data_IF_945822985373
#
_entry.id   IF_945822985373
#
_cell.length_a   1.000
_cell.length_b   1.000
_cell.length_c   1.000
_cell.angle_alpha   90.00
_cell.angle_beta   90.00
_cell.angle_gamma   90.00
#
_symmetry.space_group_name_H-M   'P 1'
#
loop_
_entity.id
_entity.type
_entity.pdbx_description
1 polymer ?
#
# COMPACT_ATOMS: atom_id res chain seq x y z
N UNK A 1 23.63 -4.28 16.45
CA UNK A 1 22.28 -3.51 16.62
C UNK A 1 21.44 -4.35 15.99
N UNK A 2 20.46 -3.91 17.09
CA UNK A 2 19.17 -4.85 16.49
C UNK A 2 18.38 -4.22 15.19
N UNK A 3 18.14 -4.56 14.28
CA UNK A 3 17.13 -4.24 12.99
C UNK A 3 16.40 -4.23 13.48
N UNK A 4 14.93 -2.71 13.18
CA UNK A 4 13.56 -2.96 13.70
C UNK A 4 12.83 -4.36 12.60
N UNK A 5 11.85 -4.57 13.01
CA UNK A 5 10.70 -5.22 12.45
C UNK A 5 10.69 -4.64 10.74
N UNK A 6 10.62 -3.56 10.81
CA UNK A 6 10.12 -3.00 9.04
C UNK A 6 11.72 -3.23 8.13
N UNK A 7 12.59 -2.74 8.96
CA UNK A 7 13.39 -2.82 8.17
C UNK A 7 13.97 -4.87 7.87
N UNK A 8 13.86 -5.42 8.74
CA UNK A 8 14.03 -7.07 8.75
C UNK A 8 12.94 -7.66 7.57
N UNK A 9 11.87 -7.14 7.65
CA UNK A 9 10.71 -7.24 6.78
C UNK A 9 11.39 -6.85 5.61
N UNK A 10 11.46 -5.56 4.91
CA UNK A 10 11.78 -4.47 4.20
C UNK A 10 13.32 -5.08 2.90
N UNK A 11 13.60 -5.99 4.04
CA UNK A 11 15.03 -6.54 3.20
C UNK A 11 14.98 -7.94 2.99
N UNK A 12 13.84 -8.56 3.34
CA UNK A 12 13.90 -10.02 2.59
C UNK A 12 13.29 -9.76 1.11
N UNK A 13 13.72 -11.32 0.73
CA UNK A 13 13.57 -11.28 -0.93
C UNK A 13 12.03 -11.01 -1.50
N UNK A 14 10.90 -11.73 -0.32
CA UNK A 14 9.72 -11.98 -0.29
C UNK A 14 8.84 -10.16 -0.65
N UNK A 15 9.33 -9.66 0.22
CA UNK A 15 9.28 -8.43 0.14
C UNK A 15 8.89 -7.50 -0.62
N UNK A 16 10.10 -7.89 -1.38
CA UNK A 16 10.50 -7.28 -2.61
C UNK A 16 9.75 -7.61 -3.76
N UNK A 17 8.90 -8.31 -4.17
CA UNK A 17 8.27 -9.60 -5.41
C UNK A 17 7.47 -8.76 -5.39
N UNK A 18 6.47 -8.05 -6.55
CA UNK A 18 5.47 -7.46 -7.00
C UNK A 18 3.99 -8.39 -6.47
N UNK A 19 4.02 -9.82 -7.02
CA UNK A 19 3.11 -10.65 -7.00
C UNK A 19 2.74 -11.15 -4.99
N UNK A 20 3.82 -10.85 -4.13
CA UNK A 20 3.40 -11.09 -2.91
C UNK A 20 2.93 -10.22 -2.27
N UNK A 21 2.52 -8.76 -3.36
CA UNK A 21 2.17 -7.62 -2.04
C UNK A 21 0.71 -7.81 -1.96
N UNK A 22 -0.41 -8.38 -3.07
CA UNK A 22 -1.22 -8.54 -3.12
C UNK A 22 -2.31 -9.74 -2.02
N UNK A 23 -0.97 -10.62 -2.10
CA UNK A 23 -0.73 -12.15 -1.20
C UNK A 23 -0.93 -11.52 0.23
N UNK A 24 0.01 -10.64 0.49
CA UNK A 24 0.20 -9.81 1.88
C UNK A 24 -1.17 -9.21 2.06
N UNK A 25 -1.85 -8.44 1.22
CA UNK A 25 -2.70 -7.13 1.62
C UNK A 25 -4.52 -8.17 1.74
N UNK A 26 -4.51 -9.18 0.87
CA UNK A 26 -5.27 -9.61 0.85
C UNK A 26 -5.59 -10.41 1.97
N UNK A 27 -4.30 -11.00 2.10
CA UNK A 27 -4.84 -12.17 3.67
C UNK A 27 -5.60 -11.87 4.93
N UNK A 28 -6.07 -13.14 5.50
CA UNK A 28 -6.91 -12.67 6.83
C UNK A 28 -6.07 -12.41 7.55
N UNK A 29 -4.80 -13.46 7.50
CA UNK A 29 -3.69 -14.21 8.21
C UNK A 29 -2.34 -14.35 7.55
N UNK A 30 -1.77 -13.97 8.21
CA UNK A 30 -0.14 -13.63 7.79
C UNK A 30 0.85 -14.26 9.09
N UNK A 31 1.22 -15.02 8.95
CA UNK A 31 2.59 -15.68 9.32
C UNK A 31 3.81 -15.36 8.59
N UNK A 32 4.68 -14.36 9.32
CA UNK A 32 5.64 -13.98 8.54
C UNK A 32 7.10 -13.91 9.64
N UNK A 33 7.86 -15.48 8.53
CA UNK A 33 9.02 -15.89 9.39
C UNK A 33 10.59 -15.03 8.95
N UNK A 34 10.53 -14.22 9.54
CA UNK A 34 12.02 -13.46 9.81
C UNK A 34 13.55 -14.00 10.01
N UNK A 35 14.19 -13.02 10.32
CA UNK A 35 15.51 -13.88 10.18
C UNK A 35 15.59 -14.02 11.44
N UNK A 36 14.93 -13.73 12.34
CA UNK A 36 15.32 -13.34 14.02
C UNK A 36 13.47 -13.94 14.76
N UNK A 37 12.96 -13.54 13.80
CA UNK A 37 11.30 -13.30 14.21
C UNK A 37 10.87 -13.69 13.46
N UNK A 38 9.37 -14.31 14.04
CA UNK A 38 8.57 -15.01 13.86
C UNK A 38 7.07 -13.77 13.85
N UNK A 39 6.10 -13.45 13.31
CA UNK A 39 5.47 -12.10 13.06
C UNK A 39 4.19 -12.74 13.06
N UNK A 40 2.59 -12.26 13.45
CA UNK A 40 1.72 -13.14 12.87
C UNK A 40 0.63 -12.06 12.81
N UNK A 41 -0.22 -11.65 11.86
CA UNK A 41 -0.99 -10.65 11.64
C UNK A 41 -2.08 -11.34 11.52
N UNK A 42 -3.25 -11.15 12.05
CA UNK A 42 -4.80 -10.47 11.38
C UNK A 42 -5.78 -9.54 11.84
N UNK A 43 -6.91 -9.57 11.41
CA UNK A 43 -8.22 -8.85 11.92
C UNK A 43 -7.98 -7.62 12.97
N UNK A 44 -7.72 -8.97 14.26
CA UNK A 44 -7.59 -8.80 15.75
C UNK A 44 -6.45 -8.16 16.18
N UNK A 45 -5.20 -7.87 15.33
CA UNK A 45 -4.02 -7.72 15.62
C UNK A 45 -2.86 -8.05 15.07
N UNK A 46 -1.48 -7.94 15.92
CA UNK A 46 -0.25 -8.56 15.34
C UNK A 46 0.22 -8.91 16.87
N UNK A 47 0.37 -10.26 16.72
CA UNK A 47 1.31 -11.08 17.83
C UNK A 47 3.09 -11.32 17.28
N UNK A 48 3.98 -10.95 18.07
CA UNK A 48 5.67 -11.48 17.77
C UNK A 48 5.86 -12.47 19.05
N UNK A 49 6.83 -13.17 18.28
CA UNK A 49 7.12 -14.19 18.97
C UNK A 49 8.32 -13.11 20.11
N UNK A 50 9.13 -12.12 19.81
CA UNK A 50 10.16 -11.59 20.49
C UNK A 50 9.55 -10.30 21.40
N UNK A 51 9.30 -10.71 22.54
CA UNK A 51 9.02 -9.48 23.09
C UNK A 51 10.10 -8.25 23.46
N UNK A 52 10.74 -8.15 22.37
CA UNK A 52 11.74 -6.71 21.96
C UNK A 52 10.93 -5.97 21.52
N UNK A 53 9.97 -6.07 20.61
CA UNK A 53 9.85 -4.85 19.91
C UNK A 53 8.27 -4.44 20.13
N UNK A 54 7.54 -4.61 22.04
CA UNK A 54 6.43 -3.99 22.59
C UNK A 54 5.97 -2.47 21.63
N UNK A 55 6.84 -2.30 21.73
CA UNK A 55 6.82 0.00 21.11
C UNK A 55 7.32 -0.04 19.68
N UNK A 56 7.69 -0.76 18.64
CA UNK A 56 7.86 -0.67 17.73
C UNK A 56 6.97 -1.29 16.12
N UNK A 57 6.20 -2.46 17.08
CA UNK A 57 5.29 -2.78 15.92
C UNK A 57 3.94 -1.78 15.79
N UNK A 58 3.55 -0.85 17.07
CA UNK A 58 2.33 -0.39 16.79
C UNK A 58 2.70 1.14 15.95
N UNK A 59 4.10 0.89 15.27
CA UNK A 59 4.54 2.84 15.03
C UNK A 59 5.08 2.03 13.21
N UNK A 60 5.49 0.54 13.09
CA UNK A 60 6.36 0.75 12.04
C UNK A 60 5.42 0.52 10.79
N UNK A 61 4.18 -0.67 11.19
CA UNK A 61 2.88 -1.22 10.64
C UNK A 61 1.85 -0.18 11.35
N UNK A 62 1.73 0.97 11.24
CA UNK A 62 0.32 0.90 11.88
C UNK A 62 -1.05 0.78 11.45
N UNK A 63 -1.44 -0.23 12.34
CA UNK A 63 -2.99 -0.83 11.87
C UNK A 63 -3.61 0.76 12.38
N UNK A 64 -4.16 1.09 11.06
CA UNK A 64 -5.06 2.01 11.20
C UNK A 64 -6.25 1.81 11.63
N UNK A 65 -6.43 2.13 12.68
CA UNK A 65 -7.57 2.48 14.24
C UNK A 65 -7.53 0.91 14.09
N UNK A 66 -7.39 0.53 15.47
CA UNK A 66 -8.17 -0.99 15.98
C UNK A 66 -9.61 -0.58 15.96
N UNK A 67 -9.94 -1.80 15.42
CA UNK A 67 -12.02 -2.25 15.78
C UNK A 67 -12.00 -2.01 16.85
N UNK A 68 -12.99 -1.06 17.33
CA UNK A 68 -13.59 -1.04 17.84
C UNK A 68 -14.38 -2.80 18.56
N UNK A 69 -14.03 -2.94 19.45
CA UNK A 69 -14.56 -4.37 19.79
C UNK A 69 -15.73 -4.87 20.08
N UNK A 70 -17.06 -4.00 19.52
CA UNK A 70 -18.02 -4.00 19.01
C UNK A 70 -18.61 -4.15 17.78
N UNK A 71 -18.04 -4.59 16.26
CA UNK A 71 -18.85 -4.42 15.25
C UNK A 71 -18.61 -5.56 15.00
N UNK A 72 -20.15 -6.76 14.87
CA UNK A 72 -19.65 -7.60 13.92
C UNK A 72 -20.43 -7.38 12.26
N UNK A 73 -19.52 -7.59 11.72
CA UNK A 73 -19.81 -8.06 9.83
C UNK A 73 -18.54 -8.12 9.66
N UNK A 74 -18.44 -8.86 8.35
CA UNK A 74 -17.99 -9.01 6.61
C UNK A 74 -16.08 -8.75 7.07
N UNK A 75 -15.76 -9.81 7.09
CA UNK A 75 -14.27 -10.23 6.31
C UNK A 75 -13.24 -8.81 6.64
N UNK A 76 -12.57 -8.89 7.91
CA UNK A 76 -11.92 -8.46 7.92
C UNK A 76 -10.63 -9.07 7.52
N UNK A 77 -9.47 -8.36 6.53
CA UNK A 77 -8.52 -8.18 6.12
C UNK A 77 -7.40 -8.52 7.76
N UNK A 78 -6.09 -8.38 7.17
CA UNK A 78 -5.06 -7.19 8.29
C UNK A 78 -5.29 -6.49 8.51
N UNK A 79 -6.29 -5.35 8.12
CA UNK A 79 -6.69 -4.42 8.24
C UNK A 79 -6.22 -3.13 7.45
N UNK A 80 -5.59 -4.05 6.06
CA UNK A 80 -4.71 -3.31 5.09
C UNK A 80 -5.91 -2.78 4.16
N UNK A 81 -6.76 -2.98 3.92
CA UNK A 81 -8.60 -2.31 3.03
C UNK A 81 -9.05 -1.87 4.52
N UNK A 82 -9.15 -0.30 4.49
CA UNK A 82 -10.19 0.46 4.82
C UNK A 82 -11.60 0.06 4.82
N UNK A 83 -12.27 -0.22 5.84
CA UNK A 83 -13.81 -0.43 5.52
C UNK A 83 -14.32 0.45 4.81
N UNK A 84 -15.43 0.10 3.89
CA UNK A 84 -16.40 0.47 2.77
C UNK A 84 -17.32 1.66 3.78
N UNK A 85 -17.37 2.80 3.13
CA UNK A 85 -18.47 4.01 4.01
C UNK A 85 -19.54 3.87 2.90
N UNK A 86 -20.14 4.30 3.62
CA UNK A 86 -22.26 3.60 4.05
C UNK A 86 -21.99 3.69 2.67
N UNK A 87 -23.77 3.39 1.94
CA UNK A 87 -24.08 3.51 0.70
C UNK A 87 -24.08 5.15 0.49
N UNK A 88 -24.44 6.21 0.89
CA UNK A 88 -24.47 7.36 0.99
C UNK A 88 -23.46 8.35 0.84
N UNK A 89 -22.22 7.81 1.14
CA UNK A 89 -21.04 8.25 1.36
C UNK A 89 -20.77 9.33 -0.17
N UNK A 90 -20.42 11.00 0.47
CA UNK A 90 -19.91 11.62 0.08
C UNK A 90 -18.84 11.84 -1.15
N UNK A 91 -18.92 13.14 -1.58
CA UNK A 91 -17.36 12.82 -2.69
C UNK A 91 -16.39 13.04 -2.06
N UNK A 92 -16.32 13.69 -0.80
CA UNK A 92 -15.13 14.08 0.22
C UNK A 92 -14.64 12.92 0.10
N UNK A 93 -15.75 11.71 1.15
CA UNK A 93 -15.08 10.92 1.99
C UNK A 93 -14.46 9.96 0.72
N UNK A 94 -15.21 9.49 -0.88
CA UNK A 94 -14.64 9.15 -1.50
C UNK A 94 -13.38 9.14 -2.04
N UNK A 95 -12.94 10.19 -1.97
CA UNK A 95 -11.88 11.01 -1.99
C UNK A 95 -10.64 10.91 -0.89
N UNK A 96 -10.96 10.86 0.45
CA UNK A 96 -9.98 10.58 1.48
C UNK A 96 -9.92 9.01 1.47
N UNK A 97 -10.66 8.28 1.02
CA UNK A 97 -10.60 6.78 1.19
C UNK A 97 -9.49 6.49 -0.21
N UNK A 98 -9.96 7.11 -1.49
CA UNK A 98 -8.31 6.74 -2.47
C UNK A 98 -7.49 7.20 -2.19
N UNK A 99 -7.06 8.42 -1.20
CA UNK A 99 -5.85 9.02 -0.62
C UNK A 99 -5.46 8.15 0.49
N UNK A 100 -6.25 7.95 1.56
CA UNK A 100 -5.76 6.88 2.72
C UNK A 100 -6.14 5.52 2.40
N UNK A 101 -6.34 4.83 1.40
CA UNK A 101 -5.95 3.50 1.18
C UNK A 101 -5.39 3.40 -0.46
N UNK A 102 -6.06 3.90 -1.29
CA UNK A 102 -5.82 3.39 -2.77
C UNK A 102 -4.43 3.75 -3.21
N UNK A 103 -4.04 5.00 -3.43
CA UNK A 103 -2.79 5.46 -3.11
C UNK A 103 -2.13 5.16 -2.15
N UNK A 104 -1.92 4.74 -1.06
CA UNK A 104 -1.02 4.37 -0.21
C UNK A 104 -0.83 3.12 -0.20
N UNK A 105 -1.78 2.12 -0.76
CA UNK A 105 -1.19 0.77 -1.37
C UNK A 105 -0.49 0.61 -2.30
N UNK A 106 -0.91 1.80 -3.58
CA UNK A 106 -0.12 1.60 -4.52
C UNK A 106 1.32 2.33 -4.11
N UNK A 107 1.40 3.33 -3.22
CA UNK A 107 3.22 3.57 -2.81
C UNK A 107 3.85 2.93 -2.20
N UNK A 108 3.02 1.38 -1.55
CA UNK A 108 3.93 0.53 -1.17
C UNK A 108 4.33 -0.84 -2.59
N UNK A 109 3.34 -0.59 -3.45
CA UNK A 109 3.45 -1.17 -4.84
C UNK A 109 4.48 -1.08 -5.59
N UNK A 110 4.25 -0.06 -6.47
CA UNK A 110 5.02 0.55 -7.49
C UNK A 110 6.41 0.25 -7.42
N UNK A 111 7.17 0.43 -6.67
CA UNK A 111 8.74 -0.28 -6.42
C UNK A 111 9.12 -1.38 -5.94
N UNK A 112 7.80 -2.24 -6.72
CA UNK A 112 8.27 -4.07 -6.24
C UNK A 112 8.67 -4.48 -7.59
N UNK A 113 9.76 -5.40 -7.91
CA UNK A 113 10.28 -6.13 -8.42
C UNK A 113 9.49 -7.35 -9.19
N UNK A 114 9.06 -7.22 -10.53
CA UNK A 114 8.42 -7.91 -11.19
C UNK A 114 9.25 -8.87 -12.36
N UNK A 115 8.61 -10.09 -12.12
CA UNK A 115 9.82 -11.22 -13.16
C UNK A 115 9.19 -10.56 -14.76
N UNK A 116 8.02 -10.29 -15.02
CA UNK A 116 7.75 -9.61 -16.41
C UNK A 116 6.84 -8.93 -16.25
N UNK A 117 7.07 -7.39 -16.65
CA UNK A 117 6.04 -6.36 -16.78
C UNK A 117 4.62 -6.44 -16.71
N UNK A 118 4.49 -7.28 -17.97
CA UNK A 118 2.95 -7.23 -18.07
C UNK A 118 2.11 -7.59 -17.07
N UNK A 119 2.75 -8.46 -15.76
CA UNK A 119 2.32 -8.76 -14.59
C UNK A 119 2.10 -7.39 -13.73
N UNK A 120 2.48 -6.31 -13.86
CA UNK A 120 2.18 -4.92 -13.20
C UNK A 120 0.44 -5.17 -12.83
N UNK A 121 -0.44 -5.36 -13.27
CA UNK A 121 -1.91 -5.06 -13.42
C UNK A 121 -2.27 -6.03 -12.46
N UNK A 122 -1.87 -7.23 -12.88
CA UNK A 122 -2.27 -8.43 -12.63
C UNK A 122 -1.99 -9.28 -11.25
N UNK A 123 -0.82 -8.69 -10.59
CA UNK A 123 -0.11 -8.57 -9.08
C UNK A 123 -0.83 -7.36 -8.29
N UNK A 124 -1.76 -6.53 -8.86
CA UNK A 124 -2.38 -5.75 -8.07
C UNK A 124 -4.06 -5.93 -7.97
N UNK A 125 -4.35 -6.39 -8.86
CA UNK A 125 -5.85 -6.76 -9.78
C UNK A 125 -6.82 -6.86 -8.26
N UNK A 126 -6.30 -7.60 -7.50
CA UNK A 126 -7.13 -8.23 -6.24
C UNK A 126 -7.45 -6.79 -5.48
N UNK A 127 -6.56 -6.28 -4.91
CA UNK A 127 -6.92 -5.03 -4.68
C UNK A 127 -7.39 -3.79 -5.16
N UNK A 128 -7.55 -3.59 -6.83
CA UNK A 128 -8.62 -3.09 -7.52
C UNK A 128 -9.72 -3.58 -7.51
N UNK A 129 -10.13 -4.90 -7.31
CA UNK A 129 -11.19 -5.44 -7.16
C UNK A 129 -11.90 -5.30 -6.21
N UNK A 130 -11.24 -4.97 -4.79
CA UNK A 130 -11.36 -4.56 -3.47
C UNK A 130 -11.74 -3.17 -3.26
N UNK A 131 -11.36 -2.50 -4.05
CA UNK A 131 -11.33 -0.77 -4.48
C UNK A 131 -12.35 -0.43 -5.36
N UNK A 132 -12.79 -1.57 -6.50
CA UNK A 132 -13.86 -0.85 -7.20
C UNK A 132 -15.37 -0.56 -6.25
N UNK A 133 -15.67 -1.14 -5.23
CA UNK A 133 -17.01 -1.08 -4.85
C UNK A 133 -16.96 -0.14 -4.68
N UNK A 134 -15.98 0.79 -4.16
CA UNK A 134 -16.45 2.88 -3.98
C UNK A 134 -16.03 3.47 -4.88
N UNK A 135 -14.63 2.64 -5.36
CA UNK A 135 -13.95 3.96 -6.82
C UNK A 135 -15.24 3.54 -7.73
N UNK A 136 -15.74 2.50 -8.15
CA UNK A 136 -16.25 1.98 -9.12
C UNK A 136 -15.17 1.20 -10.44
N UNK A 137 -15.44 1.18 -11.83
CA UNK A 137 -14.34 0.46 -12.01
C UNK A 137 -13.37 1.02 -12.62
N UNK A 138 -12.30 0.55 -13.27
CA UNK A 138 -10.76 0.41 -13.21
C UNK A 138 -10.81 0.50 -14.72
N UNK A 139 -9.85 1.88 -15.18
CA UNK A 139 -8.80 1.68 -16.56
C UNK A 139 -7.32 1.66 -16.43
N UNK A 140 -6.94 0.71 -16.91
CA UNK A 140 -5.35 0.59 -16.66
C UNK A 140 -4.93 0.98 -15.00
N UNK A 141 -5.75 0.71 -14.25
CA UNK A 141 -5.24 0.92 -12.82
C UNK A 141 -5.61 2.38 -12.39
N UNK A 142 -6.59 3.09 -13.05
CA UNK A 142 -6.85 4.52 -12.67
C UNK A 142 -8.36 4.32 -12.65
N UNK A 143 -9.17 4.59 -11.10
CA UNK A 143 -10.40 4.62 -11.20
C UNK A 143 -11.20 5.58 -11.63
N UNK A 144 -11.93 5.41 -12.74
CA UNK A 144 -13.00 5.72 -13.46
C UNK A 144 -13.39 6.56 -12.42
N UNK A 145 -14.15 6.67 -11.22
CA UNK A 145 -15.52 7.70 -10.53
C UNK A 145 -14.34 8.90 -10.57
N UNK A 146 -12.81 8.61 -10.08
CA UNK A 146 -11.95 9.96 -9.66
C UNK A 146 -10.73 10.18 -10.91
N UNK A 147 -11.38 9.31 -12.25
CA UNK A 147 -10.47 9.73 -13.34
C UNK A 147 -9.62 10.76 -13.09
N UNK A 148 -10.11 11.84 -13.75
CA UNK A 148 -9.64 13.47 -13.00
C UNK A 148 -9.01 13.98 -12.43
N UNK A 149 -9.08 13.27 -11.14
CA UNK A 149 -8.33 13.16 -9.86
C UNK A 149 -7.17 12.34 -9.77
N UNK A 150 -6.90 10.96 -10.11
CA UNK A 150 -6.28 9.81 -11.12
C UNK A 150 -5.30 10.60 -12.01
N UNK A 151 -5.34 11.08 -12.40
CA UNK A 151 -4.53 11.64 -13.54
C UNK A 151 -3.54 12.68 -12.94
N UNK A 152 -4.21 13.65 -11.65
CA UNK A 152 -2.85 14.46 -11.33
C UNK A 152 -1.80 13.56 -10.29
N UNK A 153 -1.98 11.82 -10.60
CA UNK A 153 -0.82 11.06 -9.72
C UNK A 153 0.82 11.46 -10.46
N UNK A 154 1.65 11.91 -9.47
CA UNK A 154 2.75 12.18 -9.67
C UNK A 154 3.63 11.38 -8.57
N UNK A 155 4.68 11.05 -9.73
CA UNK A 155 5.52 9.99 -9.01
C UNK A 155 7.35 10.56 -8.93
N UNK A 156 7.65 10.77 -7.33
CA UNK A 156 8.85 11.86 -7.29
C UNK A 156 10.33 10.44 -7.10
N UNK A 157 10.71 9.70 -8.23
CA UNK A 157 12.08 9.32 -8.43
C UNK A 157 13.14 9.58 -7.15
N UNK A 158 13.37 8.92 -6.37
CA UNK A 158 14.29 8.79 -5.30
C UNK A 158 15.88 9.01 -5.69
N UNK A 159 16.12 8.71 -6.81
CA UNK A 159 17.02 8.01 -7.88
C UNK A 159 16.63 7.94 -9.21
N UNK A 160 17.46 7.90 -10.00
CA UNK A 160 17.42 7.99 -11.52
C UNK A 160 16.03 8.20 -12.36
N UNK A 161 16.02 7.91 -13.61
CA UNK A 161 15.02 8.26 -14.33
C UNK A 161 14.15 7.32 -14.33
N UNK A 162 12.52 7.84 -14.61
CA UNK A 162 11.50 6.35 -14.70
C UNK A 162 11.47 5.78 -15.87
N UNK A 163 11.59 4.50 -16.12
CA UNK A 163 12.09 3.73 -16.98
C UNK A 163 9.99 3.22 -17.57
N UNK A 164 10.17 3.07 -18.95
CA UNK A 164 8.56 2.88 -19.56
C UNK A 164 8.62 1.61 -19.95
N UNK A 165 7.29 0.93 -19.31
CA UNK A 165 7.02 -0.90 -19.54
C UNK A 165 6.18 -0.10 -20.92
N UNK A 166 6.41 -1.05 -22.07
CA UNK A 166 5.88 -1.35 -23.00
C UNK A 166 4.46 -1.84 -23.27
N UNK A 167 3.49 -1.26 -23.56
CA UNK A 167 2.35 -2.15 -23.83
C UNK A 167 1.15 -1.52 -22.96
N UNK A 168 1.30 -0.41 -22.54
CA UNK A 168 0.48 -0.11 -21.31
C UNK A 168 0.62 1.53 -21.58
N UNK A 169 -0.44 2.69 -21.19
CA UNK A 169 -0.57 3.73 -21.33
C UNK A 169 0.32 4.59 -20.77
N UNK A 170 0.95 5.51 -21.25
CA UNK A 170 2.05 6.68 -20.41
C UNK A 170 1.29 7.20 -19.88
N UNK A 171 -0.58 7.48 -19.27
CA UNK A 171 -0.74 8.32 -18.14
C UNK A 171 -1.50 7.41 -17.18
N UNK A 172 -0.90 6.42 -17.11
CA UNK A 172 -1.60 5.72 -15.70
C UNK A 172 0.34 4.98 -15.05
N UNK A 173 0.18 5.26 -14.46
CA UNK A 173 1.22 4.16 -13.37
C UNK A 173 1.96 2.91 -13.82
N UNK A 174 0.40 2.17 -14.20
CA UNK A 174 1.04 0.45 -15.00
C UNK A 174 2.29 0.84 -15.98
N UNK A 175 2.62 2.02 -16.23
CA UNK A 175 2.92 2.23 -17.41
C UNK A 175 4.45 2.37 -17.44
N UNK A 176 5.15 3.20 -15.67
CA UNK A 176 6.07 3.40 -15.51
C UNK A 176 7.10 2.36 -14.48
N UNK A 177 8.20 2.01 -14.66
CA UNK A 177 8.75 1.27 -13.83
C UNK A 177 9.46 2.66 -12.75
N UNK A 178 9.40 2.30 -11.74
CA UNK A 178 11.05 2.67 -10.54
C UNK A 178 11.94 1.80 -10.27
N UNK A 179 13.29 2.30 -10.68
CA UNK A 179 14.31 1.94 -10.28
C UNK A 179 14.47 2.06 -8.41
N UNK A 180 14.92 0.75 -8.14
CA UNK A 180 14.89 0.76 -6.78
C UNK A 180 15.92 0.64 -5.86
N UNK A 181 15.89 2.32 -5.54
CA UNK A 181 16.74 2.75 -4.88
C UNK A 181 16.51 2.59 -3.35
N UNK A 182 15.19 2.58 -2.88
CA UNK A 182 14.85 2.77 -1.20
C UNK A 182 13.30 2.19 -0.79
N UNK A 183 13.13 2.12 0.51
CA UNK A 183 11.38 1.50 0.36
C UNK A 183 10.61 1.92 0.29
N UNK A 184 10.34 3.71 -0.01
CA UNK A 184 9.23 3.98 0.11
C UNK A 184 9.66 5.36 -0.79
N UNK A 185 8.34 4.95 -2.31
CA UNK A 185 7.55 6.32 -3.52
C UNK A 185 7.01 7.40 -2.63
N UNK A 186 7.73 8.48 -2.69
CA UNK A 186 6.62 9.90 -2.35
C UNK A 186 5.86 9.92 -3.27
N UNK A 187 4.24 9.44 -3.49
CA UNK A 187 3.41 9.70 -4.79
C UNK A 187 2.70 10.94 -4.05
N UNK A 188 2.84 12.09 -5.19
CA UNK A 188 2.13 13.16 -4.78
C UNK A 188 0.78 13.03 -5.75
N UNK A 189 -0.05 13.75 -5.57
CA UNK A 189 -1.68 13.68 -6.16
C UNK A 189 -1.57 15.46 -6.76
N UNK A 190 -0.75 16.17 -6.94
CA UNK A 190 -0.73 16.97 -7.86
C UNK A 190 -1.20 18.60 -6.83
N UNK A 191 -0.49 18.45 -5.45
CA UNK A 191 -0.42 19.30 -4.51
C UNK A 191 -1.56 20.18 -4.11
N UNK A 192 -2.47 19.27 -3.82
CA UNK A 192 -3.31 20.11 -2.90
C UNK A 192 -3.56 19.02 -1.63
N UNK A 193 -3.19 18.37 -1.01
CA UNK A 193 -2.29 18.21 0.10
C UNK A 193 -0.81 17.65 -0.08
N UNK A 194 0.17 18.17 0.66
CA UNK A 194 1.13 17.27 0.54
C UNK A 194 0.71 16.38 1.84
N UNK A 195 1.00 15.06 1.17
CA UNK A 195 0.98 13.83 2.32
C UNK A 195 2.47 14.06 3.33
N UNK A 196 2.70 15.04 3.68
CA UNK A 196 3.02 15.54 5.20
C UNK A 196 2.38 14.74 6.15
N UNK A 197 2.95 13.22 6.12
CA UNK A 197 2.47 12.21 8.07
C UNK A 197 3.43 13.33 8.19
N UNK A 198 2.99 14.24 9.25
CA UNK A 198 3.59 14.57 10.58
C UNK A 198 4.63 13.50 10.93
N UNK A 199 5.60 13.59 11.14
CA UNK A 199 6.85 12.97 11.55
C UNK A 199 8.37 13.45 11.32
N UNK A 200 8.60 14.40 11.60
CA UNK A 200 10.04 15.04 11.35
C UNK A 200 10.74 15.22 10.59
N UNK A 201 11.45 15.96 10.25
CA UNK A 201 12.50 16.59 9.30
C UNK A 201 13.41 15.75 10.49
N UNK A 202 15.21 15.41 9.33
CA UNK A 202 16.30 16.40 9.38
C UNK A 202 16.91 17.11 8.17
N UNK A 203 16.79 18.11 7.66
CA UNK A 203 17.83 19.05 7.66
C UNK A 203 19.30 18.22 6.76
N UNK A 204 19.86 18.10 6.27
CA UNK A 204 20.93 19.28 5.62
C UNK A 204 20.23 20.83 5.13
#
# INVERSE_FOLDING_TARGET
>A
MQRTLNESFSSTKWSSRGWTFQEFVLSHRVLLFLSEDVVFYCSNGVACESKSFGDDLYRTFSPMEQPDLHQESSIQNCGFLHKLPRNDATLIEIIEQYEGNYIQLLSFYIGRNLTYDTDVLNAFSGIINAQSVLLGDFESGMPLRLFARALFLSVTPQSGPLSRRNGFPSWSWIGWKLEVGSPRTVLNDGGYRHFRHRGYWPLV
#
